data_IF_326135162822
#
_entry.id   IF_326135162822
#
_cell.length_a   1.000
_cell.length_b   1.000
_cell.length_c   1.000
_cell.angle_alpha   90.00
_cell.angle_beta   90.00
_cell.angle_gamma   90.00
#
_symmetry.space_group_name_H-M   'P 1'
#
loop_
_entity.id
_entity.type
_entity.pdbx_description
1 polymer ?
#
# COMPACT_ATOMS: atom_id res chain seq x y z
N UNK A 1 21.77 30.74 -17.46
CA UNK A 1 21.64 30.43 -16.14
C UNK A 1 22.21 29.30 -16.00
N UNK A 2 23.09 28.90 -15.27
CA UNK A 2 23.87 27.33 -15.04
C UNK A 2 23.55 26.93 -13.57
N UNK A 3 22.41 26.59 -14.04
CA UNK A 3 22.05 25.18 -12.82
C UNK A 3 22.99 24.67 -11.96
N UNK A 4 23.69 25.11 -10.86
CA UNK A 4 24.67 24.11 -9.95
C UNK A 4 24.81 22.91 -10.09
N UNK A 5 25.76 22.10 -10.44
CA UNK A 5 25.71 20.79 -10.19
C UNK A 5 25.61 20.39 -8.73
N UNK A 6 25.24 21.29 -7.66
CA UNK A 6 25.03 21.00 -5.96
C UNK A 6 23.98 20.21 -5.80
N UNK A 7 22.66 20.20 -6.37
CA UNK A 7 21.94 20.11 -5.70
C UNK A 7 21.18 18.63 -5.90
N UNK A 8 21.98 17.81 -6.77
CA UNK A 8 21.50 16.82 -7.01
C UNK A 8 22.19 15.03 -6.42
N UNK A 9 23.10 15.78 -5.09
CA UNK A 9 23.64 15.09 -4.42
C UNK A 9 23.08 14.62 -2.93
N UNK A 10 22.27 15.20 -2.32
CA UNK A 10 21.12 14.60 -1.16
C UNK A 10 20.37 14.60 -1.21
N UNK A 11 19.45 13.45 -2.02
CA UNK A 11 18.26 13.16 -1.18
C UNK A 11 18.88 12.10 0.06
N UNK A 12 18.41 12.31 1.54
CA UNK A 12 17.86 11.91 2.76
C UNK A 12 17.87 10.32 2.08
N UNK A 13 18.41 9.48 2.70
CA UNK A 13 18.06 7.91 2.84
C UNK A 13 17.44 7.79 4.00
N UNK A 14 16.32 8.46 4.38
CA UNK A 14 15.85 9.05 5.33
C UNK A 14 14.34 7.77 5.44
N UNK A 15 13.84 7.23 4.42
CA UNK A 15 12.50 6.56 4.63
C UNK A 15 12.71 5.27 4.60
N UNK A 16 13.28 4.22 5.24
CA UNK A 16 13.54 2.67 5.55
C UNK A 16 12.17 1.86 5.99
N UNK A 17 10.55 2.87 5.75
CA UNK A 17 9.61 2.45 6.76
C UNK A 17 9.14 0.76 6.29
N UNK A 18 9.54 -0.10 6.53
CA UNK A 18 9.27 -1.32 6.33
C UNK A 18 10.46 -1.79 5.40
N UNK A 19 11.47 -1.49 5.13
CA UNK A 19 12.80 -2.39 4.68
C UNK A 19 12.03 -2.00 3.18
N UNK A 20 11.31 -1.53 2.50
CA UNK A 20 10.48 -0.99 1.11
C UNK A 20 12.25 -0.61 0.36
N UNK A 21 12.63 -0.07 0.72
CA UNK A 21 14.28 0.36 0.19
C UNK A 21 15.06 -0.97 -0.55
N UNK A 22 14.80 -1.67 -1.64
CA UNK A 22 15.87 -2.20 -1.99
C UNK A 22 17.26 -1.71 -2.18
N UNK A 23 18.12 -3.03 -1.97
CA UNK A 23 19.74 -2.15 -2.57
C UNK A 23 19.32 -2.14 -3.95
N UNK A 24 19.88 -0.72 -4.54
CA UNK A 24 19.96 -0.22 -5.98
C UNK A 24 19.81 -1.58 -6.78
N UNK A 25 21.26 -2.50 -6.32
CA UNK A 25 21.82 -3.70 -7.19
C UNK A 25 20.79 -4.50 -7.26
N UNK A 26 19.58 -4.79 -6.00
CA UNK A 26 18.76 -6.42 -6.09
C UNK A 26 17.84 -6.00 -6.94
N UNK A 27 16.74 -4.68 -7.17
CA UNK A 27 16.57 -3.94 -7.76
C UNK A 27 16.71 -4.64 -9.95
N UNK A 28 18.25 -3.77 -9.44
CA UNK A 28 18.45 -3.61 -10.68
C UNK A 28 18.48 -5.27 -11.33
N UNK A 29 19.40 -6.68 -10.44
CA UNK A 29 19.05 -7.85 -11.01
C UNK A 29 17.84 -8.35 -11.20
N UNK A 30 17.17 -8.21 -10.49
CA UNK A 30 15.90 -8.61 -10.34
C UNK A 30 15.02 -7.96 -11.98
N UNK A 31 15.31 -7.07 -12.00
CA UNK A 31 14.39 -6.63 -13.23
C UNK A 31 14.84 -6.95 -14.47
N UNK A 32 16.64 -7.31 -15.10
CA UNK A 32 17.40 -7.61 -15.29
C UNK A 32 16.72 -9.13 -15.84
N UNK A 33 16.50 -9.73 -14.82
CA UNK A 33 16.15 -11.43 -14.64
C UNK A 33 14.64 -11.51 -15.46
N UNK A 34 13.93 -10.53 -15.03
CA UNK A 34 12.71 -10.23 -15.41
C UNK A 34 12.37 -9.83 -16.95
N UNK A 35 13.49 -8.83 -17.53
CA UNK A 35 13.29 -8.45 -18.97
C UNK A 35 13.85 -9.59 -19.61
N UNK A 36 15.00 -10.67 -19.17
CA UNK A 36 15.30 -11.91 -19.75
C UNK A 36 13.91 -12.75 -19.99
N UNK A 37 13.55 -13.06 -19.45
CA UNK A 37 12.46 -14.15 -19.40
C UNK A 37 11.33 -13.35 -19.65
N UNK A 38 10.79 -12.62 -19.49
CA UNK A 38 9.36 -11.82 -20.36
C UNK A 38 9.91 -11.72 -22.12
N UNK A 39 10.83 -11.40 -22.48
CA UNK A 39 11.60 -11.98 -24.21
C UNK A 39 11.48 -13.03 -24.32
N UNK A 40 12.16 -14.00 -23.27
CA UNK A 40 12.12 -15.19 -23.75
C UNK A 40 10.94 -16.16 -23.81
N UNK A 41 10.18 -15.97 -23.06
CA UNK A 41 8.62 -17.00 -23.21
C UNK A 41 7.72 -16.24 -24.25
N UNK A 42 8.03 -15.51 -24.57
CA UNK A 42 6.86 -14.75 -26.07
C UNK A 42 5.35 -14.97 -25.63
N UNK A 43 5.02 -14.95 -24.34
CA UNK A 43 3.78 -15.08 -24.58
C UNK A 43 2.99 -14.07 -25.36
N UNK A 44 1.84 -14.40 -25.38
CA UNK A 44 0.50 -13.56 -26.60
C UNK A 44 0.26 -12.51 -25.76
N UNK A 45 0.11 -11.32 -25.49
CA UNK A 45 -0.07 -10.41 -25.15
C UNK A 45 -1.50 -10.73 -24.12
N UNK A 46 -1.95 -10.40 -22.72
CA UNK A 46 -3.14 -10.72 -22.47
C UNK A 46 -4.15 -9.40 -22.96
N UNK A 47 -5.58 -9.66 -22.74
CA UNK A 47 -6.71 -9.49 -23.33
C UNK A 47 -6.41 -7.80 -22.46
N UNK A 48 -6.16 -7.91 -21.57
CA UNK A 48 -6.45 -6.84 -20.32
C UNK A 48 -4.66 -5.78 -20.94
N UNK A 49 -3.98 -6.13 -21.03
CA UNK A 49 -2.64 -6.11 -21.78
C UNK A 49 -3.02 -4.80 -23.26
N UNK A 50 -3.44 -5.57 -23.76
CA UNK A 50 -3.98 -5.43 -25.74
C UNK A 50 -4.88 -3.93 -25.19
N UNK A 51 -5.83 -4.33 -24.22
CA UNK A 51 -6.67 -2.76 -24.31
C UNK A 51 -6.13 -1.56 -24.02
N UNK A 52 -5.00 -1.91 -22.85
CA UNK A 52 -4.31 -0.82 -22.29
C UNK A 52 -2.96 -0.26 -23.22
N UNK A 53 -2.91 -1.28 -24.31
CA UNK A 53 -1.56 -1.05 -25.12
C UNK A 53 -2.74 0.15 -26.37
N UNK A 54 -3.89 -0.54 -26.83
CA UNK A 54 -4.83 0.50 -27.12
C UNK A 54 -5.40 2.03 -26.93
N UNK A 55 -5.48 1.98 -25.70
CA UNK A 55 -5.60 3.25 -25.07
C UNK A 55 -4.25 4.14 -25.37
N UNK A 56 -3.48 3.36 -24.42
CA UNK A 56 -1.97 4.37 -24.89
C UNK A 56 -1.51 4.91 -26.51
N UNK A 57 -1.95 3.97 -27.21
CA UNK A 57 -1.73 4.15 -28.68
C UNK A 57 -2.72 5.18 -29.45
N UNK A 58 -4.04 4.98 -29.05
CA UNK A 58 -5.74 5.78 -29.90
C UNK A 58 -5.50 7.36 -29.12
N UNK A 59 -5.53 7.53 -27.67
CA UNK A 59 -5.43 8.32 -26.90
C UNK A 59 -4.29 9.46 -27.49
N UNK A 60 -4.16 10.61 -27.80
CA UNK A 60 -2.83 11.07 -28.30
C UNK A 60 -2.23 12.04 -26.46
N UNK A 61 -3.12 12.38 -25.81
CA UNK A 61 -2.84 12.89 -24.63
C UNK A 61 -2.20 11.69 -24.08
N UNK A 62 -3.17 10.61 -23.85
CA UNK A 62 -1.89 9.02 -23.05
C UNK A 62 -0.62 8.72 -23.50
N UNK A 63 -0.62 8.94 -24.85
CA UNK A 63 0.39 8.77 -25.75
C UNK A 63 1.47 9.89 -25.14
N UNK A 64 1.25 11.01 -25.46
CA UNK A 64 2.08 11.75 -25.31
C UNK A 64 2.90 11.47 -23.92
N UNK A 65 1.84 11.45 -22.53
CA UNK A 65 2.42 10.63 -21.66
C UNK A 65 3.36 9.64 -21.39
N UNK A 66 3.26 8.33 -22.24
CA UNK A 66 3.40 7.32 -21.66
C UNK A 66 4.72 7.71 -23.10
N UNK A 67 5.18 7.91 -23.67
CA UNK A 67 6.10 8.27 -24.47
C UNK A 67 7.13 9.33 -23.72
N UNK A 68 6.75 10.24 -23.11
CA UNK A 68 7.79 11.33 -22.31
C UNK A 68 7.66 11.03 -21.07
N UNK A 69 7.55 10.05 -20.39
CA UNK A 69 7.78 9.45 -18.51
C UNK A 69 8.95 8.75 -18.59
N UNK A 70 8.56 8.01 -20.19
CA UNK A 70 10.01 6.94 -20.14
C UNK A 70 11.58 7.99 -20.66
N UNK A 71 11.58 9.49 -21.19
CA UNK A 71 12.14 9.99 -21.69
C UNK A 71 12.74 10.89 -20.61
N UNK A 72 11.65 11.39 -19.50
CA UNK A 72 12.12 12.34 -18.77
C UNK A 72 12.51 11.65 -17.40
N UNK A 73 12.91 9.79 -17.42
CA UNK A 73 13.38 9.48 -16.14
C UNK A 73 14.53 9.75 -15.94
N UNK A 74 15.43 10.34 -14.65
CA UNK A 74 16.00 10.83 -14.33
C UNK A 74 17.74 10.01 -14.76
N UNK A 75 18.59 10.59 -15.46
CA UNK A 75 20.01 10.01 -15.84
C UNK A 75 20.49 9.95 -14.65
N UNK A 76 20.51 8.90 -13.56
CA UNK A 76 21.44 8.53 -13.07
C UNK A 76 22.57 7.40 -13.21
N UNK A 77 23.50 7.37 -12.78
CA UNK A 77 24.75 6.22 -13.05
C UNK A 77 24.16 5.28 -12.69
N UNK A 78 23.93 3.96 -12.85
CA UNK A 78 23.87 2.71 -12.36
C UNK A 78 24.35 2.32 -11.31
N UNK A 79 24.71 1.87 -10.06
CA UNK A 79 25.57 1.77 -9.25
C UNK A 79 26.92 0.98 -9.84
N UNK A 80 27.67 0.63 -9.74
CA UNK A 80 28.83 -0.24 -10.57
C UNK A 80 28.52 -1.60 -10.55
N UNK A 81 28.63 -2.39 -11.08
CA UNK A 81 27.98 -3.38 -11.64
C UNK A 81 26.33 -3.95 -11.71
N UNK A 82 25.54 -2.70 -11.71
CA UNK A 82 24.19 -2.95 -11.88
C UNK A 82 23.71 -2.71 -12.91
N UNK A 83 23.22 -3.47 -14.20
CA UNK A 83 22.65 -3.29 -15.57
C UNK A 83 22.10 -1.57 -15.68
N UNK A 84 21.52 -1.74 -16.40
CA UNK A 84 20.70 -0.70 -16.65
C UNK A 84 19.17 -0.93 -16.13
N UNK A 85 18.60 -0.23 -14.76
CA UNK A 85 17.77 -1.04 -14.04
C UNK A 85 16.43 0.17 -14.83
N UNK A 86 16.84 0.35 -15.86
CA UNK A 86 15.28 1.96 -16.84
C UNK A 86 14.77 0.59 -18.04
N UNK A 87 13.09 0.63 -17.45
CA UNK A 87 12.36 0.55 -18.75
C UNK A 87 12.32 1.55 -19.84
N UNK A 88 12.55 1.09 -20.84
CA UNK A 88 12.88 2.34 -22.30
C UNK A 88 11.92 2.85 -22.67
N UNK A 89 10.51 1.95 -23.04
CA UNK A 89 9.27 2.80 -23.27
C UNK A 89 8.09 1.92 -22.92
N UNK A 90 7.09 2.05 -23.13
CA UNK A 90 5.94 1.93 -22.88
C UNK A 90 5.47 0.06 -23.41
N UNK A 91 6.44 -0.12 -24.30
CA UNK A 91 6.19 -1.01 -25.42
C UNK A 91 7.06 -2.17 -24.17
N UNK A 92 8.02 -2.06 -23.74
CA UNK A 92 9.21 -3.11 -23.33
C UNK A 92 8.07 -2.81 -21.35
N UNK A 93 7.65 -1.79 -21.02
CA UNK A 93 6.77 -2.03 -19.70
C UNK A 93 5.67 -2.65 -20.15
N UNK A 94 4.72 -2.42 -20.70
CA UNK A 94 3.32 -3.49 -21.57
C UNK A 94 4.14 -4.74 -21.26
N UNK A 95 5.06 -5.22 -22.05
CA UNK A 95 6.12 -6.73 -22.53
C UNK A 95 6.22 -7.20 -20.99
N UNK A 96 6.74 -6.57 -19.86
CA UNK A 96 7.14 -7.18 -18.25
C UNK A 96 5.46 -6.88 -17.22
N UNK A 97 5.09 -5.91 -17.84
CA UNK A 97 3.77 -6.33 -17.26
C UNK A 97 2.58 -7.13 -17.71
N UNK A 98 2.79 -8.33 -18.52
CA UNK A 98 2.06 -9.12 -19.66
C UNK A 98 3.12 -10.47 -18.96
N UNK A 99 4.36 -10.16 -18.56
CA UNK A 99 5.19 -11.44 -17.54
C UNK A 99 4.55 -11.46 -16.10
N UNK A 100 4.59 -10.48 -15.91
CA UNK A 100 4.01 -10.66 -14.29
C UNK A 100 2.54 -10.92 -13.63
N UNK A 101 1.43 -10.56 -14.50
CA UNK A 101 -0.08 -11.70 -14.71
C UNK A 101 0.17 -12.83 -14.62
N UNK A 102 1.55 -13.55 -14.85
CA UNK A 102 1.67 -15.10 -14.68
C UNK A 102 2.70 -15.70 -13.77
N UNK A 103 2.92 -14.45 -12.96
CA UNK A 103 4.09 -15.17 -11.91
C UNK A 103 3.66 -14.10 -10.41
N UNK A 104 3.78 -14.90 -9.68
CA UNK A 104 4.02 -14.64 -8.12
C UNK A 104 4.96 -14.03 -7.83
N UNK A 105 5.15 -13.35 -6.65
CA UNK A 105 5.92 -12.21 -6.18
C UNK A 105 7.00 -12.97 -4.88
N UNK A 106 8.23 -13.36 -5.47
CA UNK A 106 9.24 -13.66 -4.46
C UNK A 106 9.52 -13.36 -3.52
N UNK A 107 10.03 -13.95 -2.63
CA UNK A 107 10.31 -13.18 -1.09
C UNK A 107 11.76 -12.86 -1.35
N UNK A 108 11.63 -11.82 -1.01
CA UNK A 108 12.83 -10.74 -0.80
C UNK A 108 13.40 -9.91 0.00
N UNK A 109 14.34 -9.88 1.17
CA UNK A 109 15.06 -9.09 1.77
C UNK A 109 14.50 -7.56 1.90
N UNK A 110 14.38 -7.16 0.42
CA UNK A 110 14.39 -5.50 0.00
C UNK A 110 13.00 -4.99 0.15
N UNK A 111 11.75 -5.81 0.41
CA UNK A 111 10.35 -5.50 -0.36
C UNK A 111 9.98 -5.31 -1.15
N UNK A 112 10.62 -4.52 -2.35
CA UNK A 112 10.32 -3.88 -3.44
C UNK A 112 10.38 -5.54 -4.44
N UNK A 113 10.86 -6.32 -4.38
CA UNK A 113 10.32 -7.34 -5.11
C UNK A 113 8.78 -7.76 -5.37
N UNK A 114 8.05 -7.71 -3.72
CA UNK A 114 7.24 -8.24 -4.04
C UNK A 114 6.05 -7.50 -4.22
N UNK A 115 6.82 -5.92 -5.06
CA UNK A 115 6.03 -5.40 -5.87
C UNK A 115 6.31 -5.48 -7.29
N UNK A 116 5.93 -6.19 -8.17
CA UNK A 116 6.55 -6.19 -9.61
C UNK A 116 6.27 -5.42 -10.43
N UNK A 117 5.13 -4.44 -10.14
CA UNK A 117 4.35 -3.48 -11.19
C UNK A 117 4.84 -2.08 -10.66
N UNK A 118 5.13 -2.39 -9.03
CA UNK A 118 5.91 -1.20 -9.11
C UNK A 118 7.20 -0.92 -9.31
N UNK A 119 7.89 -1.81 -9.14
CA UNK A 119 9.21 -1.80 -9.19
C UNK A 119 9.88 -1.63 -11.09
N UNK A 120 8.69 -2.13 -11.62
CA UNK A 120 8.85 -1.36 -13.40
C UNK A 120 8.53 0.30 -13.65
N UNK A 121 7.46 0.98 -12.52
CA UNK A 121 6.98 1.95 -13.01
C UNK A 121 7.71 2.83 -11.53
N UNK A 122 8.50 3.04 -11.22
CA UNK A 122 9.41 3.71 -10.17
C UNK A 122 9.78 4.78 -10.10
N UNK A 123 10.77 4.80 -11.51
CA UNK A 123 11.52 5.85 -12.04
C UNK A 123 10.23 6.77 -13.03
N UNK A 124 9.45 5.80 -14.10
CA UNK A 124 8.57 6.14 -14.35
C UNK A 124 7.60 7.51 -14.17
N UNK A 125 6.98 7.02 -12.96
CA UNK A 125 5.85 7.36 -12.04
C UNK A 125 6.01 8.64 -11.72
N UNK A 126 7.16 9.06 -11.19
CA UNK A 126 7.77 10.30 -10.83
C UNK A 126 8.15 11.70 -11.52
N UNK A 127 8.20 11.35 -13.22
CA UNK A 127 8.56 12.42 -14.02
C UNK A 127 6.93 12.89 -14.07
N UNK A 128 7.11 14.30 -14.03
CA UNK A 128 6.66 14.95 -15.08
C UNK A 128 4.71 14.39 -15.72
N UNK A 129 5.56 13.24 -16.67
CA UNK A 129 4.32 12.95 -17.62
C UNK A 129 3.78 11.72 -16.86
N UNK A 130 4.74 10.97 -15.96
CA UNK A 130 4.12 9.72 -14.99
C UNK A 130 3.38 10.80 -14.07
N UNK A 131 3.52 11.89 -13.20
CA UNK A 131 2.43 11.81 -12.16
C UNK A 131 1.12 11.94 -13.31
N UNK A 132 1.31 12.90 -14.04
CA UNK A 132 -0.07 13.21 -15.51
C UNK A 132 -1.01 12.00 -16.15
N UNK A 133 0.14 10.98 -15.93
CA UNK A 133 -0.74 9.58 -16.52
C UNK A 133 -0.79 8.94 -15.52
N UNK A 134 -0.75 8.66 -13.80
CA UNK A 134 -0.81 7.96 -13.27
C UNK A 134 -2.07 8.79 -12.41
N UNK A 135 -2.29 9.93 -12.94
CA UNK A 135 -3.12 10.91 -12.38
C UNK A 135 -4.89 10.24 -13.37
N UNK A 136 -5.00 10.05 -14.35
CA UNK A 136 -5.59 10.24 -15.06
C UNK A 136 -7.08 8.91 -15.24
N UNK A 137 -7.83 9.70 -15.50
CA UNK A 137 -8.90 8.40 -15.07
C UNK A 137 -8.78 6.91 -15.95
N UNK A 138 -8.86 6.75 -16.95
CA UNK A 138 -9.00 6.11 -18.29
C UNK A 138 -8.01 5.65 -17.99
N UNK A 139 -6.22 5.65 -17.69
CA UNK A 139 -5.08 5.03 -16.97
C UNK A 139 -5.57 4.33 -15.84
N UNK A 140 -6.18 4.68 -15.16
CA UNK A 140 -6.30 4.12 -13.77
C UNK A 140 -7.64 2.80 -13.49
N UNK A 141 -8.34 3.45 -14.30
CA UNK A 141 -9.20 2.04 -14.69
C UNK A 141 -8.80 1.03 -15.54
N UNK A 142 -7.57 1.32 -16.84
CA UNK A 142 -6.98 0.24 -17.02
C UNK A 142 -5.90 -0.50 -15.73
N UNK A 143 -5.39 0.23 -15.48
CA UNK A 143 -4.45 -0.13 -14.57
C UNK A 143 -5.47 -1.13 -13.12
N UNK A 144 -6.92 -1.10 -12.64
CA UNK A 144 -7.61 -1.88 -12.19
C UNK A 144 -8.04 -2.84 -12.60
N UNK A 145 -8.16 -3.05 -14.19
CA UNK A 145 -8.56 -4.08 -14.76
C UNK A 145 -7.25 -5.09 -15.01
N UNK A 146 -6.10 -4.34 -15.00
CA UNK A 146 -4.52 -5.57 -14.65
C UNK A 146 -4.46 -5.58 -13.51
N UNK A 147 -4.61 -5.13 -12.43
CA UNK A 147 -4.33 -5.77 -11.00
C UNK A 147 -5.78 -6.80 -10.58
N UNK A 148 -6.54 -6.57 -11.05
CA UNK A 148 -7.60 -7.69 -11.01
C UNK A 148 -7.70 -8.91 -11.80
N UNK A 149 -6.96 -8.85 -13.04
CA UNK A 149 -6.48 -10.06 -13.81
C UNK A 149 -4.87 -11.29 -12.85
N UNK A 150 -4.31 -9.61 -12.62
CA UNK A 150 -3.20 -10.28 -12.01
C UNK A 150 -3.52 -11.14 -10.39
N UNK A 151 -4.50 -10.56 -9.84
CA UNK A 151 -5.07 -10.85 -8.37
C UNK A 151 -5.75 -12.32 -8.82
N UNK A 152 -6.41 -13.19 -9.80
CA UNK A 152 -7.46 -14.02 -10.53
C UNK A 152 -5.86 -14.92 -10.41
N UNK A 153 -4.77 -14.57 -10.90
CA UNK A 153 -3.79 -15.46 -11.12
C UNK A 153 -3.24 -15.87 -9.63
N UNK A 154 -3.06 -14.87 -9.13
CA UNK A 154 -2.77 -15.23 -7.34
C UNK A 154 -3.54 -16.40 -6.43
N UNK A 155 -4.63 -16.18 -6.70
CA UNK A 155 -5.75 -16.80 -6.08
C UNK A 155 -5.50 -18.18 -6.61
N UNK A 156 -4.87 -18.67 -7.77
CA UNK A 156 -5.10 -19.99 -8.08
C UNK A 156 -3.62 -20.83 -7.30
N UNK A 157 -3.52 -22.23 -7.71
CA UNK A 157 -2.60 -23.05 -7.04
C UNK A 157 -1.54 -22.91 -7.65
N UNK A 158 -1.37 -22.56 -9.46
CA UNK A 158 0.07 -21.75 -10.15
C UNK A 158 0.42 -20.69 -9.31
N UNK A 159 0.06 -20.29 -8.20
CA UNK A 159 0.95 -19.19 -7.58
C UNK A 159 1.93 -19.80 -6.60
N UNK A 160 1.55 -20.87 -5.99
CA UNK A 160 2.43 -21.43 -5.05
C UNK A 160 3.70 -21.99 -5.27
N UNK A 161 4.31 -22.12 -6.51
CA UNK A 161 5.73 -22.24 -6.91
C UNK A 161 6.50 -21.72 -5.98
N UNK A 162 6.28 -20.55 -5.24
CA UNK A 162 7.04 -18.86 -4.72
C UNK A 162 6.70 -19.53 -3.12
N UNK A 163 6.02 -20.46 -2.78
CA UNK A 163 5.74 -20.54 -1.24
C UNK A 163 6.79 -22.34 -1.58
N UNK A 164 8.15 -21.73 -1.23
CA UNK A 164 9.55 -22.65 -1.07
C UNK A 164 10.57 -21.98 0.05
N UNK A 165 11.10 -23.43 0.03
CA UNK A 165 12.52 -23.13 1.04
C UNK A 165 13.48 -22.72 0.63
N UNK A 166 13.77 -22.57 -1.14
CA UNK A 166 14.88 -21.68 -1.22
C UNK A 166 15.29 -19.78 -0.89
N UNK A 167 16.22 -19.81 -1.67
CA UNK A 167 16.61 -18.48 -0.75
C UNK A 167 15.39 -17.23 -1.25
N UNK A 168 14.85 -16.99 -2.25
CA UNK A 168 13.53 -16.32 -2.84
C UNK A 168 12.41 -16.71 -1.91
N UNK A 169 11.86 -17.95 -1.21
CA UNK A 169 10.85 -18.69 -1.05
C UNK A 169 10.30 -18.45 -0.02
N UNK A 170 8.91 -17.83 0.19
CA UNK A 170 8.46 -17.36 1.00
C UNK A 170 8.31 -18.64 2.52
N UNK A 171 8.55 -19.95 2.62
CA UNK A 171 8.99 -21.00 3.18
C UNK A 171 10.07 -20.43 3.55
N UNK A 172 11.40 -20.10 3.51
CA UNK A 172 12.47 -19.91 3.52
C UNK A 172 13.01 -19.61 5.16
N UNK A 173 13.93 -20.11 5.57
CA UNK A 173 14.16 -19.36 7.01
C UNK A 173 13.69 -18.58 7.59
N UNK A 174 14.49 -17.24 6.39
CA UNK A 174 14.74 -16.10 6.74
C UNK A 174 13.40 -15.40 6.70
N UNK A 175 12.60 -15.73 5.41
CA UNK A 175 11.26 -15.71 5.40
C UNK A 175 9.99 -16.30 7.04
N UNK A 176 10.40 -16.93 7.55
CA UNK A 176 9.48 -17.74 8.36
C UNK A 176 9.90 -16.81 9.38
N UNK A 177 11.40 -16.29 9.96
CA UNK A 177 11.98 -15.35 11.10
C UNK A 177 11.19 -14.14 11.24
N UNK A 178 11.65 -13.49 9.29
CA UNK A 178 11.08 -12.29 9.27
C UNK A 178 9.61 -12.10 9.29
N UNK A 179 8.61 -12.81 8.41
CA UNK A 179 7.17 -13.12 9.16
C UNK A 179 6.56 -13.39 10.14
N UNK A 180 7.56 -13.22 11.02
CA UNK A 180 6.80 -14.65 12.47
C UNK A 180 6.27 -15.42 12.01
N UNK A 181 6.02 -16.37 11.36
CA UNK A 181 5.22 -17.25 11.02
C UNK A 181 4.50 -18.09 11.69
N UNK A 182 5.59 -18.38 13.26
CA UNK A 182 4.60 -19.12 14.23
C UNK A 182 3.62 -18.69 14.82
N UNK A 183 3.40 -17.21 14.74
CA UNK A 183 2.43 -16.52 15.16
C UNK A 183 1.13 -16.66 14.54
N UNK A 184 0.70 -17.42 13.08
CA UNK A 184 -0.18 -17.58 12.07
C UNK A 184 -0.28 -18.55 11.70
N UNK A 185 -1.56 -19.47 11.21
CA UNK A 185 -2.34 -20.48 11.31
C UNK A 185 -1.98 -21.55 10.33
N UNK A 186 -0.60 -22.05 9.97
CA UNK A 186 -0.61 -23.08 8.79
C UNK A 186 0.02 -24.55 9.34
N UNK A 187 0.10 -25.32 8.53
CA UNK A 187 0.32 -26.78 8.63
C UNK A 187 1.87 -26.93 8.08
N UNK A 188 2.61 -27.10 8.85
CA UNK A 188 4.35 -27.23 8.19
C UNK A 188 4.47 -28.33 7.90
N UNK A 189 3.66 -29.66 8.00
CA UNK A 189 3.49 -30.95 7.65
C UNK A 189 3.30 -31.13 6.31
N UNK A 190 2.52 -30.00 5.49
CA UNK A 190 1.55 -29.87 4.44
C UNK A 190 2.34 -29.79 3.52
N UNK A 191 2.48 -29.94 2.04
CA UNK A 191 3.01 -28.77 0.99
C UNK A 191 2.44 -27.48 0.84
N UNK A 192 3.21 -26.62 0.58
CA UNK A 192 2.97 -25.07 1.09
C UNK A 192 2.82 -24.59 2.19
N UNK A 193 2.99 -25.87 3.43
CA UNK A 193 2.24 -25.27 4.47
C UNK A 193 0.67 -25.16 4.82
N UNK A 194 0.20 -25.99 3.91
CA UNK A 194 -1.53 -26.07 3.82
C UNK A 194 -1.96 -25.22 2.59
N UNK A 195 -1.56 -24.02 2.50
CA UNK A 195 -1.86 -22.65 1.66
C UNK A 195 -2.51 -23.09 0.48
N UNK A 196 -3.71 -22.65 -0.31
CA UNK A 196 -4.15 -22.99 -1.45
C UNK A 196 -3.58 -22.30 -2.49
N UNK A 197 -3.27 -20.98 -2.30
CA UNK A 197 -2.50 -19.88 -3.09
C UNK A 197 -1.64 -19.09 -2.81
N UNK A 198 -0.87 -18.26 -3.31
CA UNK A 198 -0.16 -16.83 -2.59
C UNK A 198 -1.13 -16.39 -2.27
N UNK A 199 -2.60 -16.01 -2.95
CA UNK A 199 -2.89 -15.07 -2.35
C UNK A 199 -3.60 -15.14 -0.92
N UNK A 200 -3.63 -16.76 -0.76
CA UNK A 200 -4.12 -17.28 0.92
C UNK A 200 -3.10 -17.24 1.57
N UNK A 201 -1.96 -17.30 1.44
CA UNK A 201 -0.67 -17.16 2.07
C UNK A 201 -0.51 -15.44 2.56
N UNK A 202 -0.61 -14.34 1.56
CA UNK A 202 -0.45 -13.17 1.74
C UNK A 202 -1.45 -13.00 2.81
N UNK A 203 -3.21 -13.10 2.62
CA UNK A 203 -3.72 -13.02 3.29
C UNK A 203 -3.54 -14.12 5.07
N UNK A 204 -2.91 -14.65 5.65
CA UNK A 204 -3.34 -15.58 6.35
C UNK A 204 -3.61 -14.89 7.43
N UNK A 205 -4.03 -15.95 8.66
CA UNK A 205 -4.60 -15.40 10.03
C UNK A 205 -3.95 -15.84 10.95
N UNK A 206 -4.07 -15.29 11.85
CA UNK A 206 -2.78 -15.35 13.71
C UNK A 206 -3.60 -16.59 14.17
N UNK A 207 -3.20 -17.11 14.62
CA UNK A 207 -3.23 -18.10 15.21
C UNK A 207 -3.95 -17.93 17.04
N UNK A 208 -4.84 -18.21 17.53
CA UNK A 208 -5.82 -17.99 18.40
C UNK A 208 -5.19 -17.30 19.80
N UNK A 209 -5.11 -15.90 20.17
CA UNK A 209 -4.32 -15.40 21.67
C UNK A 209 -2.92 -14.92 21.19
N UNK A 210 -2.89 -14.77 19.96
CA UNK A 210 -1.39 -14.06 19.32
C UNK A 210 -1.55 -12.55 19.15
N UNK A 211 -2.60 -11.95 19.04
CA UNK A 211 -3.02 -10.63 18.63
C UNK A 211 -3.88 -10.68 19.82
N UNK A 212 -3.87 -10.51 21.12
CA UNK A 212 -5.09 -10.43 22.07
C UNK A 212 -5.87 -8.91 22.27
N UNK A 213 -6.82 -8.54 22.26
CA UNK A 213 -7.32 -7.48 22.46
C UNK A 213 -7.29 -6.65 23.66
N UNK A 214 -6.40 -5.30 23.66
CA UNK A 214 -5.99 -4.21 24.96
C UNK A 214 -7.02 -4.25 25.38
N UNK A 215 -7.43 -4.46 26.70
CA UNK A 215 -8.63 -3.84 27.38
C UNK A 215 -9.88 -3.98 27.02
N UNK A 216 -10.05 -5.59 26.67
CA UNK A 216 -11.55 -5.82 25.92
C UNK A 216 -12.86 -4.98 26.16
N UNK A 217 -12.83 -4.84 27.99
CA UNK A 217 -13.86 -4.23 28.76
C UNK A 217 -14.35 -2.95 28.65
N UNK A 218 -13.07 -2.42 28.52
CA UNK A 218 -12.90 -1.04 28.41
C UNK A 218 -13.52 -0.42 26.99
N UNK A 219 -15.09 0.16 26.93
CA UNK A 219 -15.27 0.59 25.89
C UNK A 219 -14.18 2.43 25.09
N UNK A 220 -13.48 2.52 26.38
CA UNK A 220 -12.81 3.97 26.07
C UNK A 220 -11.75 3.78 25.27
N UNK A 221 -10.78 2.26 25.64
CA UNK A 221 -9.38 2.34 24.85
C UNK A 221 -9.95 1.90 23.43
N UNK A 222 -8.95 2.53 22.72
CA UNK A 222 -9.01 2.20 21.26
C UNK A 222 -7.76 1.11 20.55
N UNK A 223 -8.53 0.07 19.71
CA UNK A 223 -7.28 -0.62 19.59
C UNK A 223 -6.69 0.03 18.12
N UNK A 224 -5.56 -0.66 18.01
CA UNK A 224 -4.66 -0.78 16.31
C UNK A 224 -5.80 -1.61 15.13
N UNK A 225 -6.30 -1.02 14.19
CA UNK A 225 -7.11 -1.83 13.33
C UNK A 225 -6.32 -2.70 12.27
N UNK A 226 -4.66 -2.25 12.51
CA UNK A 226 -3.96 -3.39 11.63
C UNK A 226 -2.72 -3.48 12.43
N UNK A 227 -1.84 -4.28 11.70
CA UNK A 227 -0.64 -4.90 12.01
C UNK A 227 0.39 -3.39 11.38
N UNK A 228 0.54 -2.42 11.69
CA UNK A 228 1.41 -1.42 11.38
C UNK A 228 1.99 -0.24 11.86
N UNK A 229 3.09 0.21 11.07
CA UNK A 229 3.83 1.58 11.93
C UNK A 229 2.85 2.64 12.28
N UNK A 230 3.05 3.86 12.83
CA UNK A 230 2.66 4.89 13.06
C UNK A 230 3.50 5.73 12.26
N UNK A 231 2.80 6.64 11.36
CA UNK A 231 3.04 7.66 10.41
C UNK A 231 2.69 8.68 10.80
N UNK A 232 1.43 9.13 10.92
CA UNK A 232 1.09 10.69 11.36
C UNK A 232 -0.22 10.78 12.19
N UNK A 233 -0.18 11.48 12.83
CA UNK A 233 -1.39 11.79 13.52
C UNK A 233 -1.82 13.45 13.84
N UNK A 234 -3.08 13.97 12.59
CA UNK A 234 -3.41 15.33 12.75
C UNK A 234 -4.79 15.35 13.39
N UNK A 235 -4.51 16.89 13.73
CA UNK A 235 -5.43 17.32 14.74
C UNK A 235 -6.30 18.48 13.86
N UNK A 236 -7.16 18.88 14.35
CA UNK A 236 -7.67 19.89 13.79
C UNK A 236 -7.98 19.69 12.22
N UNK A 237 -8.01 18.94 11.59
CA UNK A 237 -8.13 18.61 9.84
C UNK A 237 -9.03 19.19 9.67
N UNK A 238 -8.94 19.91 8.51
CA UNK A 238 -10.20 20.88 7.48
C UNK A 238 -10.82 19.94 6.34
N UNK A 239 -11.61 20.76 6.30
CA UNK A 239 -12.78 20.35 4.87
C UNK A 239 -12.09 20.22 4.21
N UNK A 240 -10.92 21.04 3.40
CA UNK A 240 -10.03 21.35 2.25
C UNK A 240 -8.70 21.76 2.78
N UNK A 241 -7.50 21.35 2.47
CA UNK A 241 -6.34 22.05 3.11
C UNK A 241 -5.33 22.17 1.68
N UNK A 242 -4.61 23.35 1.52
CA UNK A 242 -3.65 23.61 0.76
C UNK A 242 -2.31 22.55 0.82
N UNK A 243 -1.74 21.87 -0.24
CA UNK A 243 -0.91 21.49 -0.36
C UNK A 243 0.48 21.89 0.00
N UNK A 244 1.54 21.98 0.54
CA UNK A 244 2.78 22.70 0.81
C UNK A 244 4.17 21.67 0.79
N UNK A 245 4.73 22.30 -0.19
CA UNK A 245 6.61 21.70 -0.31
C UNK A 245 6.52 20.29 0.94
N UNK A 246 6.40 21.10 2.25
CA UNK A 246 7.15 20.18 3.11
C UNK A 246 5.47 19.73 4.15
N UNK A 247 5.31 18.24 3.91
CA UNK A 247 3.65 18.21 5.11
C UNK A 247 2.68 18.32 4.05
N UNK A 248 2.15 17.01 4.07
CA UNK A 248 0.90 16.89 2.92
C UNK A 248 -0.68 17.33 3.85
N UNK A 249 -1.28 18.01 4.11
CA UNK A 249 -2.19 18.50 4.84
C UNK A 249 -3.53 17.81 4.32
N UNK A 250 -4.21 16.93 5.63
CA UNK A 250 -5.22 15.87 5.11
C UNK A 250 -6.42 16.82 4.69
N UNK A 251 -7.27 16.90 3.39
CA UNK A 251 -8.19 17.43 2.77
C UNK A 251 -9.76 16.29 3.63
N UNK A 252 -10.35 16.15 4.43
CA UNK A 252 -11.63 15.65 4.71
C UNK A 252 -12.53 15.43 3.07
N UNK A 253 -12.80 16.47 2.80
CA UNK A 253 -12.96 16.11 1.39
C UNK A 253 -12.91 15.24 0.14
N UNK A 254 -11.76 15.04 0.18
CA UNK A 254 -10.99 13.83 -0.76
C UNK A 254 -10.71 12.69 -0.04
N UNK A 255 -10.45 12.85 1.53
CA UNK A 255 -10.38 11.46 1.68
C UNK A 255 -11.72 10.72 2.19
N UNK A 256 -12.58 11.44 2.65
CA UNK A 256 -14.06 10.75 2.51
C UNK A 256 -14.93 10.90 1.64
N UNK A 257 -14.12 11.28 -0.02
CA UNK A 257 -14.64 11.37 -1.50
C UNK A 257 -16.72 11.97 -0.95
N UNK A 258 -16.61 13.02 0.01
CA UNK A 258 -17.71 13.82 0.72
C UNK A 258 -18.86 13.22 1.10
N UNK A 259 -18.61 11.53 1.79
CA UNK A 259 -19.06 11.14 3.01
C UNK A 259 -18.74 11.91 4.26
N UNK A 260 -20.06 12.15 4.98
CA UNK A 260 -19.73 12.35 6.68
C UNK A 260 -18.56 13.46 6.74
N UNK A 261 -18.09 14.16 5.78
CA UNK A 261 -17.55 15.20 5.70
C UNK A 261 -17.65 16.17 7.33
N UNK A 262 -18.44 16.57 7.36
CA UNK A 262 -19.25 17.75 8.34
C UNK A 262 -18.69 17.07 9.52
N UNK A 263 -19.28 15.77 9.92
CA UNK A 263 -18.96 15.04 11.27
C UNK A 263 -17.25 14.78 11.63
N UNK A 264 -16.58 14.68 10.68
CA UNK A 264 -15.20 14.86 11.02
C UNK A 264 -14.03 16.35 11.32
N UNK A 265 -15.02 17.67 10.43
CA UNK A 265 -14.38 18.99 10.56
C UNK A 265 -13.74 18.90 12.00
N UNK A 266 -12.38 19.88 12.35
CA UNK A 266 -11.85 19.99 13.36
C UNK A 266 -11.13 18.94 14.36
N UNK A 267 -11.32 17.37 13.60
CA UNK A 267 -11.50 15.79 14.41
C UNK A 267 -9.69 15.49 14.26
N UNK A 268 -9.69 14.84 14.22
CA UNK A 268 -8.38 13.88 14.56
C UNK A 268 -8.23 12.46 13.54
N UNK A 269 -7.33 12.87 12.57
CA UNK A 269 -6.28 11.48 12.04
C UNK A 269 -5.77 10.80 11.95
N UNK A 270 -5.64 9.66 12.55
CA UNK A 270 -4.27 8.75 12.47
C UNK A 270 -3.70 8.06 11.33
N UNK A 271 -2.54 8.18 11.48
CA UNK A 271 -2.51 7.18 9.57
C UNK A 271 -0.95 6.08 10.04
N UNK A 272 -1.25 4.81 9.88
CA UNK A 272 -0.07 3.96 10.16
C UNK A 272 -0.01 3.19 8.67
N UNK A 273 1.26 2.92 8.44
CA UNK A 273 1.80 1.95 7.15
C UNK A 273 1.65 0.74 7.54
N UNK A 274 1.64 0.09 6.67
CA UNK A 274 1.87 -1.67 6.56
C UNK A 274 2.58 -1.78 5.19
N UNK A 275 3.95 -2.92 5.77
CA UNK A 275 4.68 -3.22 4.48
C UNK A 275 3.92 -5.09 4.24
N UNK A 276 4.68 -4.67 2.56
CA UNK A 276 4.41 -6.16 2.37
C UNK A 276 4.31 -7.47 3.35
N UNK A 277 4.99 -7.07 3.93
CA UNK A 277 5.68 -9.10 5.20
C UNK A 277 4.60 -8.83 6.43
N UNK A 278 4.05 -7.52 6.62
CA UNK A 278 2.68 -6.93 7.27
C UNK A 278 1.91 -8.35 7.47
N UNK A 279 0.61 -8.48 8.46
CA UNK A 279 -0.52 -8.95 8.70
C UNK A 279 -1.61 -8.03 7.62
N UNK A 280 -2.30 -8.33 6.79
CA UNK A 280 -3.01 -7.68 5.73
C UNK A 280 -4.58 -7.55 6.34
N UNK A 281 -4.99 -8.10 6.80
CA UNK A 281 -6.54 -8.07 7.96
C UNK A 281 -6.37 -7.00 8.60
N UNK A 282 -7.64 -6.14 8.72
CA UNK A 282 -8.09 -5.09 9.05
C UNK A 282 -9.53 -5.62 10.00
N UNK A 283 -9.01 -4.72 11.66
CA UNK A 283 -10.02 -5.35 13.30
C UNK A 283 -10.58 -4.05 13.32
N UNK A 284 -11.75 -4.00 13.83
CA UNK A 284 -12.44 -3.18 14.47
C UNK A 284 -11.91 -2.23 15.51
N UNK A 285 -11.51 -0.79 15.47
CA UNK A 285 -10.64 -0.49 17.02
C UNK A 285 -11.65 -0.35 17.85
N UNK A 286 -13.25 -0.33 17.69
CA UNK A 286 -14.22 -0.31 19.01
C UNK A 286 -15.28 -1.33 18.99
N UNK A 287 -15.72 -1.50 19.84
CA UNK A 287 -17.26 -2.18 19.96
C UNK A 287 -18.09 -0.78 19.16
N UNK A 288 -18.97 -1.77 18.07
CA UNK A 288 -19.77 -0.59 17.79
C UNK A 288 -21.14 -1.39 16.46
N UNK A 289 -21.33 -0.48 16.02
CA UNK A 289 -22.65 -0.91 14.58
C UNK A 289 -22.11 -0.39 13.09
N UNK A 290 -21.91 -0.94 12.64
CA UNK A 290 -21.60 -1.02 11.12
C UNK A 290 -22.94 0.27 10.06
N UNK A 291 -22.33 1.62 10.40
CA UNK A 291 -23.61 2.64 9.94
C UNK A 291 -23.61 2.90 8.06
N UNK A 292 -22.14 2.66 8.07
CA UNK A 292 -22.01 2.87 6.11
C UNK A 292 -20.07 2.05 6.10
N UNK A 293 -20.43 1.61 4.82
CA UNK A 293 -19.20 1.09 4.12
C UNK A 293 -19.46 1.44 2.77
N UNK A 294 -18.15 1.80 1.95
CA UNK A 294 -17.81 2.22 0.83
C UNK A 294 -16.39 1.89 0.14
N UNK A 295 -16.33 1.49 -1.21
CA UNK A 295 -15.22 1.41 -2.19
C UNK A 295 -14.81 2.43 -2.58
N UNK A 296 -14.08 3.35 -2.19
CA UNK A 296 -13.79 4.40 -3.25
C UNK A 296 -12.89 3.77 -4.41
N UNK A 297 -12.90 4.11 -6.17
CA UNK A 297 -11.90 4.16 -6.77
C UNK A 297 -10.84 5.33 -7.12
N UNK A 298 -9.70 5.26 -7.20
CA UNK A 298 -8.80 6.28 -7.10
C UNK A 298 -8.07 5.57 -7.80
N UNK A 299 -6.95 6.26 -7.59
CA UNK A 299 -5.49 5.81 -8.32
C UNK A 299 -4.87 4.90 -7.57
N UNK A 300 -3.46 3.81 -8.64
CA UNK A 300 -3.32 2.73 -8.12
C UNK A 300 -1.78 3.27 -8.16
N UNK A 301 -1.31 3.69 -9.11
CA UNK A 301 0.50 4.45 -8.87
C UNK A 301 0.42 5.74 -8.93
N UNK A 302 0.41 6.24 -8.52
CA UNK A 302 0.61 7.88 -8.14
C UNK A 302 1.79 8.05 -6.55
N UNK A 303 2.35 9.34 -7.11
CA UNK A 303 3.21 10.19 -5.70
C UNK A 303 3.04 11.40 -6.14
N UNK A 304 3.40 12.06 -4.93
CA UNK A 304 3.21 13.72 -4.93
C UNK A 304 3.82 14.33 -5.62
N UNK A 305 3.68 15.04 -6.26
CA UNK A 305 4.81 16.22 -7.25
C UNK A 305 5.68 17.01 -5.94
N UNK A 306 5.31 17.45 -5.10
CA UNK A 306 5.82 18.14 -3.86
C UNK A 306 6.99 17.10 -3.25
N UNK A 307 6.52 15.67 -3.41
CA UNK A 307 8.32 14.81 -2.88
C UNK A 307 9.66 14.74 -3.66
N UNK A 308 9.22 15.52 -4.94
CA UNK A 308 10.16 15.30 -5.88
C UNK A 308 10.44 13.45 -5.95
N UNK A 309 11.45 13.58 -6.15
CA UNK A 309 12.12 11.95 -6.57
C UNK A 309 12.27 11.18 -4.99
N UNK A 310 11.18 10.21 -5.21
CA UNK A 310 11.34 9.18 -4.55
C UNK A 310 11.49 7.99 -4.77
N UNK A 311 12.47 7.33 -3.92
CA UNK A 311 13.57 6.46 -4.45
C UNK A 311 12.84 5.05 -3.58
N UNK A 312 11.87 5.37 -2.77
CA UNK A 312 11.25 4.21 -1.90
C UNK A 312 10.05 4.44 -2.64
N UNK A 313 9.30 4.75 -4.33
CA UNK A 313 8.03 4.54 -4.62
C UNK A 313 7.25 5.49 -3.91
N UNK A 314 5.92 4.88 -3.83
CA UNK A 314 5.13 5.96 -2.75
C UNK A 314 5.04 5.70 -1.43
N UNK A 315 5.90 5.54 -0.84
CA UNK A 315 6.02 6.03 0.85
C UNK A 315 5.95 7.24 1.28
N UNK A 316 6.65 7.88 0.66
CA UNK A 316 6.69 9.27 1.34
C UNK A 316 5.43 10.04 0.65
N UNK A 317 4.81 9.76 -0.25
CA UNK A 317 3.07 10.28 -0.80
C UNK A 317 2.21 9.53 0.27
N UNK A 318 1.99 9.46 1.03
CA UNK A 318 0.95 8.61 2.02
C UNK A 318 -0.05 8.85 2.04
N UNK A 319 0.27 10.52 2.92
CA UNK A 319 -0.99 11.38 2.85
C UNK A 319 -1.50 11.96 1.69
N UNK A 320 -0.97 11.83 0.76
CA UNK A 320 -1.41 12.72 -0.62
C UNK A 320 -2.27 11.57 -0.55
N UNK A 321 -1.68 10.01 -0.84
CA UNK A 321 -2.85 8.80 -1.31
C UNK A 321 -3.56 8.68 -0.58
N UNK A 322 -3.77 9.29 0.90
CA UNK A 322 -5.12 9.23 2.03
C UNK A 322 -6.17 9.62 1.02
N UNK A 323 -5.67 10.44 0.03
CA UNK A 323 -7.03 11.59 -0.52
C UNK A 323 -7.22 11.40 -2.12
N UNK A 324 -6.31 10.44 -2.59
CA UNK A 324 -6.54 10.26 -3.95
C UNK A 324 -6.52 8.47 -4.57
N UNK A 325 -6.31 7.82 -3.56
CA UNK A 325 -5.72 5.86 -4.07
C UNK A 325 -7.37 5.38 -3.58
N UNK A 326 -7.31 4.46 -4.43
CA UNK A 326 -8.20 3.36 -4.27
C UNK A 326 -8.30 3.07 -2.57
N UNK A 327 -9.28 2.61 -1.85
CA UNK A 327 -9.26 2.94 -0.40
C UNK A 327 -10.78 2.41 0.10
N UNK A 328 -10.78 2.13 1.30
CA UNK A 328 -12.31 1.10 1.48
C UNK A 328 -12.52 2.63 2.84
N UNK A 329 -13.92 2.92 3.26
CA UNK A 329 -14.77 3.49 4.30
C UNK A 329 -15.25 2.86 5.07
N UNK A 330 -14.98 2.81 6.42
CA UNK A 330 -15.73 2.12 7.09
C UNK A 330 -16.09 3.09 8.32
N UNK A 331 -17.60 2.88 8.63
CA UNK A 331 -17.87 4.08 9.62
C UNK A 331 -18.75 3.19 10.88
N UNK A 332 -18.18 3.48 12.06
CA UNK A 332 -18.23 2.24 13.37
C UNK A 332 -18.99 3.15 14.30
N UNK A 333 -20.49 3.40 14.24
CA UNK A 333 -20.88 3.74 15.33
C UNK A 333 -21.03 3.31 16.85
N UNK A 334 -20.02 4.24 17.76
CA UNK A 334 -19.93 3.25 18.87
C UNK A 334 -21.13 3.04 19.92
N UNK A 335 -21.83 4.33 19.64
CA UNK A 335 -23.37 4.83 20.48
C UNK A 335 -22.75 4.92 21.50
N UNK A 336 -21.46 5.52 22.00
CA UNK A 336 -20.99 6.73 22.99
C UNK A 336 -20.90 8.36 22.28
N UNK A 337 -21.63 9.11 22.93
CA UNK A 337 -21.89 10.53 22.33
C UNK A 337 -20.66 11.03 22.34
N UNK A 338 -18.93 10.99 23.35
CA UNK A 338 -17.99 11.41 23.23
C UNK A 338 -17.39 10.68 21.89
N UNK A 339 -16.76 9.44 21.85
CA UNK A 339 -16.45 9.44 20.74
C UNK A 339 -17.05 8.79 19.44
N UNK A 340 -18.31 8.92 19.30
CA UNK A 340 -19.18 8.87 18.28
C UNK A 340 -19.16 8.00 17.25
N UNK A 341 -18.83 7.92 15.82
CA UNK A 341 -18.70 7.40 14.98
C UNK A 341 -17.37 7.53 14.51
N UNK A 342 -16.69 6.43 14.30
CA UNK A 342 -15.11 6.03 14.03
C UNK A 342 -14.75 5.63 12.65
N UNK A 343 -14.37 6.47 11.37
CA UNK A 343 -14.22 5.54 10.70
C UNK A 343 -12.58 4.89 10.21
N UNK A 344 -12.55 3.80 9.77
CA UNK A 344 -11.34 2.88 9.61
C UNK A 344 -11.42 3.04 8.32
N UNK A 345 -10.39 3.50 7.46
CA UNK A 345 -9.90 4.00 6.36
C UNK A 345 -8.94 2.88 5.61
N UNK A 346 -8.99 2.01 5.16
CA UNK A 346 -7.85 1.20 4.60
C UNK A 346 -7.81 1.78 3.07
N UNK A 347 -6.37 1.91 3.27
CA UNK A 347 -6.05 2.77 2.09
C UNK A 347 -5.03 1.88 0.84
N UNK A 348 -5.06 1.43 -0.49
CA UNK A 348 -4.39 0.71 -1.07
C UNK A 348 -3.56 1.25 -2.07
N UNK A 349 -2.11 0.77 -1.82
CA UNK A 349 -0.92 1.52 -2.48
C UNK A 349 -0.29 0.48 -3.83
N UNK A 350 0.04 1.28 -4.74
CA UNK A 350 0.66 -0.01 -5.44
C UNK A 350 -0.32 -1.23 -6.06
N UNK A 351 0.46 -2.36 -6.13
CA UNK A 351 -0.60 -3.12 -6.27
C UNK A 351 -1.44 -3.70 -5.19
N UNK A 352 -1.28 -3.16 -4.03
CA UNK A 352 -2.86 -3.28 -3.05
C UNK A 352 -3.79 -2.30 -3.02
N UNK A 353 -3.93 -2.64 -4.11
CA UNK A 353 -5.34 -1.72 -4.65
C UNK A 353 -6.91 -2.17 -4.36
N UNK A 354 -6.88 -3.49 -3.68
CA UNK A 354 -7.97 -3.97 -3.43
C UNK A 354 -8.48 -4.40 -1.86
N UNK A 355 -9.05 -3.41 -1.66
CA UNK A 355 -9.39 -3.22 -0.43
C UNK A 355 -11.16 -4.40 -0.22
N UNK A 356 -11.01 -5.57 0.78
CA UNK A 356 -12.46 -6.31 0.81
C UNK A 356 -12.99 -5.76 2.33
N UNK A 357 -14.03 -5.38 1.90
CA UNK A 357 -14.52 -5.08 3.21
C UNK A 357 -15.55 -6.72 3.49
N UNK A 358 -15.48 -7.28 4.88
CA UNK A 358 -16.48 -8.51 5.25
C UNK A 358 -17.05 -8.21 5.88
N UNK A 359 -17.77 -6.87 6.12
CA UNK A 359 -19.13 -6.11 6.66
C UNK A 359 -19.76 -5.62 6.18
N UNK A 360 -20.95 -5.65 6.83
CA UNK A 360 -22.55 -4.73 5.93
C UNK A 360 -23.01 -3.59 6.98
N UNK A 361 -23.74 -2.72 6.42
CA UNK A 361 -24.38 -2.05 6.89
C UNK A 361 -25.59 -2.63 8.16
N UNK A 362 -25.25 -2.41 9.30
CA UNK A 362 -26.55 -3.01 10.31
C UNK A 362 -25.70 -3.83 11.00
N UNK A 363 -24.37 -4.80 10.55
CA UNK A 363 -23.81 -5.24 11.93
C UNK A 363 -22.98 -4.75 13.02
N UNK A 364 -23.30 -5.65 14.25
CA UNK A 364 -22.32 -5.20 14.93
C UNK A 364 -21.49 -5.94 15.10
N UNK A 365 -20.13 -5.25 15.41
CA UNK A 365 -18.73 -5.37 15.75
C UNK A 365 -18.04 -5.27 17.05
N UNK A 366 -17.39 -6.56 17.19
CA UNK A 366 -16.35 -6.13 18.77
C UNK A 366 -15.27 -5.31 18.26
N UNK A 367 -15.04 -4.92 19.51
CA UNK A 367 -13.03 -4.73 19.67
C UNK A 367 -12.36 -5.54 19.10
N UNK A 368 -11.40 -5.52 17.73
CA UNK A 368 -10.76 -6.58 17.49
C UNK A 368 -11.07 -7.83 16.86
N UNK A 369 -12.71 -7.85 16.09
CA UNK A 369 -13.41 -8.33 15.23
C UNK A 369 -12.86 -7.83 13.55
N UNK A 370 -12.63 -8.48 13.13
CA UNK A 370 -12.27 -8.75 11.58
C UNK A 370 -13.33 -7.57 10.68
N UNK A 371 -12.95 -6.93 9.69
CA UNK A 371 -13.52 -6.06 9.13
C UNK A 371 -13.46 -6.19 7.50
N UNK A 372 -12.34 -6.92 7.21
CA UNK A 372 -11.60 -6.71 6.37
C UNK A 372 -10.58 -7.25 5.85
N UNK A 373 -9.91 -7.07 4.74
CA UNK A 373 -8.41 -7.00 4.23
C UNK A 373 -7.92 -6.52 3.23
N UNK A 374 -6.59 -6.32 2.82
CA UNK A 374 -6.26 -6.18 1.57
C UNK A 374 -6.01 -7.70 1.08
N UNK A 375 -5.98 -7.55 -0.20
CA UNK A 375 -5.70 -8.47 -1.48
C UNK A 375 -4.45 -7.92 -1.99
N UNK A 376 -3.20 -8.67 -1.82
CA UNK A 376 -2.27 -8.21 -1.97
C UNK A 376 -1.20 -6.92 -2.08
N UNK A 377 -0.04 -6.91 -1.60
CA UNK A 377 1.45 -6.11 -1.42
C UNK A 377 1.13 -5.30 0.11
N UNK A 378 1.51 -3.81 -0.33
CA UNK A 378 1.54 -2.54 1.19
C UNK A 378 0.76 -2.03 0.64
N UNK A 379 0.35 -1.40 2.11
CA UNK A 379 -0.62 -0.62 2.03
C UNK A 379 -0.58 0.44 3.35
N UNK A 380 -1.43 1.43 3.40
CA UNK A 380 -1.53 2.19 4.85
C UNK A 380 -2.85 2.65 4.90
N UNK A 381 -3.21 2.68 6.43
CA UNK A 381 -4.81 2.83 6.56
C UNK A 381 -4.83 4.44 7.60
N UNK A 382 -5.99 4.97 7.64
CA UNK A 382 -6.43 5.70 8.61
C UNK A 382 -7.35 5.54 9.18
N UNK A 383 -7.54 6.17 10.88
CA UNK A 383 -8.56 5.79 11.79
C UNK A 383 -9.05 7.43 12.08
N UNK A 384 -10.46 8.00 11.51
CA UNK A 384 -10.35 9.47 11.42
C UNK A 384 -11.63 9.52 12.89
N UNK A 385 -11.44 10.32 13.71
CA UNK A 385 -12.22 10.69 14.82
C UNK A 385 -12.97 12.13 15.11
N UNK A 386 -14.10 12.29 15.24
CA UNK A 386 -14.75 13.39 15.93
C UNK A 386 -13.77 14.41 16.33
N UNK A 387 -14.29 15.67 16.56
CA UNK A 387 -13.66 16.58 17.06
C UNK A 387 -13.54 16.36 18.82
N UNK A 388 -12.36 16.65 19.40
CA UNK A 388 -12.56 16.20 20.85
C UNK A 388 -12.45 14.88 21.61
N UNK A 389 -12.76 13.94 20.56
CA UNK A 389 -13.08 12.00 20.91
C UNK A 389 -11.67 11.82 21.54
N UNK A 390 -10.75 11.95 21.38
CA UNK A 390 -9.65 11.25 21.88
C UNK A 390 -8.82 12.58 23.11
N UNK A 391 -8.71 11.43 24.05
CA UNK A 391 -8.40 12.12 25.39
C UNK A 391 -6.31 11.72 25.17
N UNK A 392 -5.72 11.28 24.54
CA UNK A 392 -4.30 10.79 24.12
C UNK A 392 -4.00 9.63 23.31
N UNK A 393 -2.86 9.47 22.62
CA UNK A 393 -2.77 8.38 21.73
C UNK A 393 -1.61 7.60 23.05
N UNK A 394 -1.24 6.41 22.94
CA UNK A 394 -0.59 5.80 23.63
C UNK A 394 0.94 6.12 23.11
N UNK A 395 2.07 5.47 24.11
CA UNK A 395 3.24 5.74 23.20
C UNK A 395 3.63 4.83 22.15
N UNK A 396 3.43 3.88 22.05
CA UNK A 396 3.48 3.07 20.97
C UNK A 396 2.49 3.52 19.29
N UNK A 397 1.87 4.46 19.91
CA UNK A 397 1.19 4.84 18.31
C UNK A 397 1.40 6.36 18.18
N UNK A 398 2.09 7.26 18.79
CA UNK A 398 3.20 8.35 18.25
C UNK A 398 4.23 7.97 17.18
N UNK A 399 3.91 8.37 16.22
CA UNK A 399 4.79 8.43 15.29
C UNK A 399 6.54 8.93 15.66
N UNK A 400 7.25 8.01 15.42
CA UNK A 400 8.99 8.49 15.49
C UNK A 400 9.60 8.43 14.79
N UNK A 401 10.49 9.56 14.35
CA UNK A 401 11.23 10.25 13.60
C UNK A 401 10.70 10.67 12.40
N UNK A 402 11.19 11.66 11.28
CA UNK A 402 10.47 12.06 10.99
C UNK A 402 10.04 11.51 10.06
N UNK A 403 8.61 11.78 9.31
CA UNK A 403 7.49 11.04 8.90
C UNK A 403 6.93 9.95 9.36
N UNK A 404 7.07 9.53 10.19
CA UNK A 404 7.64 8.27 11.09
C UNK A 404 8.24 7.15 10.72
N UNK A 405 9.24 7.77 10.16
CA UNK A 405 10.87 6.60 9.60
C UNK A 405 11.20 5.47 10.34
N UNK A 406 11.14 5.96 12.04
CA UNK A 406 11.61 5.34 13.00
C UNK A 406 10.46 4.66 13.83
N UNK A 407 9.26 4.61 13.59
CA UNK A 407 8.14 3.94 14.03
C UNK A 407 8.28 2.57 13.79
N UNK A 408 8.22 2.20 15.40
CA UNK A 408 8.09 0.53 15.33
C UNK A 408 6.60 0.04 14.95
N UNK A 409 6.22 -1.02 14.43
CA UNK A 409 5.34 -1.91 14.26
C UNK A 409 4.65 -1.93 16.06
N UNK A 410 3.00 -1.52 15.63
CA UNK A 410 2.14 -1.28 16.36
C UNK A 410 1.08 -2.75 16.26
N UNK A 411 1.39 -3.71 16.99
CA UNK A 411 0.62 -5.39 16.53
C UNK A 411 -1.32 -4.74 16.43
N UNK A 412 -1.28 -5.41 15.58
CA UNK A 412 -3.05 -5.42 15.34
C UNK A 412 -3.77 -5.06 16.83
N UNK A 413 -4.80 -5.02 17.59
CA UNK A 413 -5.32 -5.08 18.39
C UNK A 413 -4.45 -4.63 19.98
N UNK A 414 -3.78 -3.85 19.60
CA UNK A 414 -3.02 -3.03 20.97
C UNK A 414 -3.59 -2.08 21.07
N UNK A 415 -3.49 -1.43 21.90
CA UNK A 415 -3.95 -0.08 22.37
C UNK A 415 -3.07 1.18 21.67
N UNK A 416 -4.03 2.58 20.88
CA UNK A 416 -3.68 3.24 20.12
C UNK A 416 -3.78 4.64 21.05
N UNK A 417 -4.63 4.26 21.94
CA UNK A 417 -5.53 6.01 21.96
C UNK A 417 -6.44 5.32 23.10
N UNK A 418 -6.94 6.43 23.78
CA UNK A 418 -7.80 6.40 24.81
C UNK A 418 -8.84 7.55 24.62
N UNK A 419 -10.05 7.28 24.78
CA UNK A 419 -11.31 8.11 24.29
C UNK A 419 -11.80 9.11 25.51
N UNK A 420 -12.31 10.39 25.49
CA UNK A 420 -12.59 11.32 26.24
C UNK A 420 -13.80 10.26 27.27
#
# INVERSE_FOLDING_TARGET
MKLSKSNAAYMPVTNRMGNWLPTKKDAAVWLERTKKEAKKKKYKLDPTIKRFKKLIETDPIINMYFTQMFQQQPKFAPPAGSGDVKIKNYQEMLLIMNHVLKTAPEYNTTGMVGFPINAILDFPMITPAGLAAFADAKVNRALMRILKKWQKYLDTPDSLYVLNTGPNGWMSKSAYKALSMQDFIHEPDKPFWGFKSWNDFFIRQFKKGRRPVASPKNKKVIVSACEAAPLRISNNVKRTSEFWIKGQPYSLEHMLDGHNVDYYLGGTVYQAYLSAENYHRWHSPIDGKIVEVRNIKGTYYSEAASEGFDPAGPNNSQAYLAQVAARALIFIDSGDKDLGIVCVMPIGMAEVSSCLITVKVGDKVKKGEQIGYFQFGGSTHCVLFQKGAIANFTLPAIPQGEQGADSKIVPVNSAIAVAK
#
